data_IF_571123820157
#
_entry.id   IF_571123820157
#
_cell.length_a   1.000
_cell.length_b   1.000
_cell.length_c   1.000
_cell.angle_alpha   90.00
_cell.angle_beta   90.00
_cell.angle_gamma   90.00
#
_symmetry.space_group_name_H-M   'P 1'
#
loop_
_entity.id
_entity.type
_entity.pdbx_description
1 polymer ?
#
# COMPACT_ATOMS: atom_id res chain seq x y z
N UNK A 1 -1.22 4.04 -12.00
CA UNK A 1 -2.23 4.45 -13.99
C UNK A 1 -3.75 5.34 -13.04
N UNK A 2 -3.85 6.67 -13.47
CA UNK A 2 -4.82 7.31 -13.00
C UNK A 2 -6.21 6.92 -13.84
N UNK A 3 -7.32 6.83 -12.85
CA UNK A 3 -8.72 6.39 -12.95
C UNK A 3 -9.33 7.96 -12.86
N UNK A 4 -10.40 7.87 -12.83
CA UNK A 4 -11.51 9.03 -12.91
C UNK A 4 -12.97 7.94 -11.95
N UNK A 5 -13.14 7.87 -11.29
CA UNK A 5 -14.18 6.87 -10.18
C UNK A 5 -15.21 8.00 -9.99
N UNK A 6 -16.99 8.05 -10.76
CA UNK A 6 -17.12 8.75 -10.68
C UNK A 6 -18.76 7.68 -9.71
N UNK A 7 -19.21 8.49 -8.63
CA UNK A 7 -20.09 8.08 -7.98
C UNK A 7 -21.95 9.09 -8.20
N UNK A 8 -22.68 8.06 -8.43
CA UNK A 8 -23.74 8.68 -8.39
C UNK A 8 -24.52 9.51 -6.85
N UNK A 9 -24.92 10.51 -6.72
CA UNK A 9 -25.72 10.95 -5.41
C UNK A 9 -27.10 10.80 -5.47
N UNK A 10 -27.36 10.39 -3.78
CA UNK A 10 -28.92 10.35 -4.01
C UNK A 10 -29.75 12.19 -4.25
N UNK A 11 -29.40 13.08 -4.78
CA UNK A 11 -30.11 13.92 -5.18
C UNK A 11 -29.84 13.77 -6.76
N UNK A 12 -29.51 13.23 -7.26
CA UNK A 12 -29.55 12.91 -8.53
C UNK A 12 -28.05 13.38 -9.45
N UNK A 13 -27.36 14.13 -8.71
CA UNK A 13 -25.82 14.57 -8.83
C UNK A 13 -25.18 13.72 -9.32
N UNK A 14 -23.84 13.50 -9.51
CA UNK A 14 -22.75 13.06 -9.96
C UNK A 14 -21.29 13.86 -8.84
N UNK A 15 -20.55 12.77 -8.43
CA UNK A 15 -18.96 13.13 -7.75
C UNK A 15 -18.40 12.44 -8.61
N UNK A 16 -17.29 13.02 -9.38
CA UNK A 16 -16.27 12.41 -9.80
C UNK A 16 -14.84 12.53 -9.32
N UNK A 17 -14.09 11.75 -8.88
CA UNK A 17 -12.70 11.85 -8.23
C UNK A 17 -11.89 11.14 -9.04
N UNK A 18 -10.61 12.21 -9.10
CA UNK A 18 -9.35 11.72 -9.40
C UNK A 18 -8.89 10.87 -8.95
N UNK A 19 -8.27 9.25 -8.93
CA UNK A 19 -7.99 8.49 -8.10
C UNK A 19 -6.02 7.88 -8.67
N UNK A 20 -5.08 8.02 -8.17
CA UNK A 20 -4.12 6.69 -8.66
C UNK A 20 -3.94 5.67 -7.84
N UNK A 21 -4.03 4.96 -8.49
CA UNK A 21 -3.33 3.51 -7.74
C UNK A 21 -2.15 3.27 -8.45
N UNK A 22 -1.14 3.38 -7.07
CA UNK A 22 0.10 2.57 -6.92
C UNK A 22 1.01 2.34 -6.05
N UNK A 23 2.23 1.63 -5.97
CA UNK A 23 2.60 0.62 -4.82
C UNK A 23 3.82 1.80 -4.19
N UNK A 24 4.45 1.93 -2.98
CA UNK A 24 5.29 2.32 -2.25
C UNK A 24 6.24 2.76 -3.38
N UNK A 25 7.19 1.48 -4.15
CA UNK A 25 8.30 1.57 -5.50
C UNK A 25 8.02 2.65 -6.60
N UNK A 26 6.87 2.24 -6.74
CA UNK A 26 6.19 3.63 -7.83
C UNK A 26 6.32 5.17 -7.29
N UNK A 27 5.97 5.17 -6.06
CA UNK A 27 5.84 6.83 -5.53
C UNK A 27 7.64 6.80 -5.27
N UNK A 28 8.16 5.86 -4.83
CA UNK A 28 10.16 6.03 -4.09
C UNK A 28 10.89 6.41 -5.74
N UNK A 29 10.02 5.99 -6.97
CA UNK A 29 10.59 5.90 -8.33
C UNK A 29 10.33 7.13 -8.68
N UNK A 30 9.35 7.59 -8.84
CA UNK A 30 8.35 8.92 -9.25
C UNK A 30 8.97 10.09 -8.44
N UNK A 31 9.62 10.23 -7.12
CA UNK A 31 10.09 11.04 -5.92
C UNK A 31 11.36 11.58 -5.71
N UNK A 32 12.18 10.24 -6.16
CA UNK A 32 13.76 9.94 -5.76
C UNK A 32 13.84 9.68 -4.25
N UNK A 33 12.63 9.69 -3.66
CA UNK A 33 13.00 9.11 -2.37
C UNK A 33 13.29 7.94 -2.37
N UNK A 34 13.69 7.05 -1.05
CA UNK A 34 13.63 4.99 -0.78
C UNK A 34 12.32 4.99 -0.26
N UNK A 35 11.85 4.01 -0.46
CA UNK A 35 10.61 3.25 -0.33
C UNK A 35 10.38 3.47 1.11
N UNK A 36 11.23 3.41 2.29
CA UNK A 36 11.16 3.54 3.59
C UNK A 36 10.38 5.35 3.80
N UNK A 37 11.10 6.05 3.12
CA UNK A 37 10.90 7.30 3.48
C UNK A 37 9.46 7.76 2.76
N UNK A 38 9.23 7.49 1.99
CA UNK A 38 8.35 7.03 1.01
C UNK A 38 6.74 6.75 2.31
N UNK A 39 7.20 5.66 2.44
CA UNK A 39 5.78 5.05 3.84
C UNK A 39 5.84 5.92 5.10
N UNK A 40 7.01 6.20 5.14
CA UNK A 40 7.48 7.26 6.60
C UNK A 40 6.31 8.57 6.54
N UNK A 41 6.75 8.93 5.26
CA UNK A 41 5.95 10.07 4.57
C UNK A 41 4.72 10.03 5.00
N UNK A 42 3.90 9.34 4.01
CA UNK A 42 2.72 8.96 3.78
C UNK A 42 2.20 8.89 5.28
N UNK A 43 2.77 8.10 6.04
CA UNK A 43 2.35 7.39 7.43
C UNK A 43 1.87 8.30 8.30
N UNK A 44 2.78 9.75 8.55
CA UNK A 44 2.98 11.06 8.96
C UNK A 44 2.15 12.06 8.51
N UNK A 45 1.57 11.70 7.15
CA UNK A 45 0.76 12.84 6.06
C UNK A 45 -1.14 11.66 6.38
N UNK A 46 -0.78 11.01 6.97
CA UNK A 46 -2.59 9.92 6.80
C UNK A 46 -2.70 9.46 5.76
N UNK A 47 -1.69 9.47 4.75
CA UNK A 47 -2.49 9.14 3.51
C UNK A 47 -1.87 7.48 3.55
N UNK A 48 -1.45 6.90 4.28
CA UNK A 48 -1.01 5.45 4.63
C UNK A 48 -2.20 4.24 4.86
N UNK A 49 -2.99 4.39 4.51
CA UNK A 49 -4.36 3.51 4.74
C UNK A 49 -3.74 1.96 4.20
N UNK A 50 -3.98 1.32 5.12
CA UNK A 50 -3.44 -0.15 5.21
C UNK A 50 -4.93 -0.95 5.16
N UNK A 51 -5.18 -1.03 3.68
CA UNK A 51 -6.29 -1.89 3.32
C UNK A 51 -6.13 -3.54 3.54
N UNK A 52 -6.59 -4.12 4.51
CA UNK A 52 -6.71 -5.62 5.16
C UNK A 52 -7.35 -6.02 3.15
N UNK A 53 -6.60 -7.23 2.71
CA UNK A 53 -6.69 -7.56 1.67
C UNK A 53 -7.83 -8.84 2.72
N UNK A 54 -9.11 -9.27 2.27
CA UNK A 54 -9.98 -9.45 2.57
C UNK A 54 -9.40 -11.48 2.42
N UNK A 55 -9.67 -12.28 3.54
CA UNK A 55 -8.61 -13.23 3.49
C UNK A 55 -9.48 -14.31 1.99
N UNK A 56 -9.09 -14.75 1.00
CA UNK A 56 -10.25 -15.33 0.02
C UNK A 56 -10.20 -16.47 1.00
N UNK A 57 -11.48 -17.06 1.23
CA UNK A 57 -12.04 -18.04 2.11
C UNK A 57 -11.59 -19.01 1.38
N UNK A 58 -10.31 -20.13 1.59
CA UNK A 58 -10.42 -21.08 1.27
C UNK A 58 -11.15 -22.43 2.19
N UNK A 59 -11.35 -23.04 1.12
CA UNK A 59 -12.43 -23.99 1.91
C UNK A 59 -11.95 -24.88 3.04
N UNK A 60 -12.39 -24.96 4.34
CA UNK A 60 -12.58 -25.32 5.50
C UNK A 60 -12.35 -26.94 5.36
N UNK A 61 -11.48 -27.55 4.97
CA UNK A 61 -11.21 -29.45 4.99
C UNK A 61 -10.23 -29.80 6.68
N UNK A 62 -11.47 -30.07 7.41
CA UNK A 62 -11.70 -30.20 9.03
C UNK A 62 -10.40 -31.39 9.41
N UNK A 63 -9.88 -31.41 10.44
CA UNK A 63 -9.68 -32.31 11.16
C UNK A 63 -8.90 -32.08 12.67
N UNK A 64 -9.45 -33.18 13.45
CA UNK A 64 -9.26 -32.60 15.01
C UNK A 64 -8.15 -32.71 15.75
N UNK A 65 -8.07 -32.41 17.04
CA UNK A 65 -6.70 -32.32 17.78
C UNK A 65 -6.28 -33.49 18.16
N UNK A 66 -5.26 -33.40 19.13
CA UNK A 66 -4.26 -34.27 19.94
C UNK A 66 -3.50 -35.45 19.14
N UNK A 67 -2.35 -35.70 20.09
CA UNK A 67 -1.52 -35.91 21.47
C UNK A 67 -0.13 -36.46 20.73
N UNK A 68 1.01 -35.88 21.88
CA UNK A 68 1.56 -37.04 22.57
C UNK A 68 3.27 -36.90 21.95
N UNK A 69 4.19 -36.28 22.44
CA UNK A 69 5.40 -37.49 22.90
C UNK A 69 5.99 -38.21 22.02
N UNK A 70 7.28 -38.24 21.56
CA UNK A 70 8.42 -38.94 22.19
C UNK A 70 9.66 -38.25 21.31
N UNK A 71 11.01 -38.82 21.05
CA UNK A 71 12.51 -38.47 21.75
C UNK A 71 13.59 -38.87 20.61
N UNK A 72 14.49 -38.54 20.65
CA UNK A 72 15.81 -38.44 19.97
C UNK A 72 16.05 -38.77 18.31
N UNK A 73 17.24 -37.74 18.12
CA UNK A 73 18.18 -37.82 17.50
C UNK A 73 18.34 -38.74 16.15
N UNK A 74 19.03 -37.86 15.17
CA UNK A 74 20.42 -38.28 14.58
C UNK A 74 21.07 -37.51 13.54
N UNK A 75 22.08 -36.83 13.15
CA UNK A 75 22.78 -36.43 11.58
C UNK A 75 22.29 -36.49 10.42
N UNK A 76 22.38 -35.15 10.02
CA UNK A 76 23.33 -34.54 8.79
C UNK A 76 22.43 -33.67 7.89
N UNK A 77 23.00 -32.63 7.32
CA UNK A 77 23.24 -32.15 5.66
C UNK A 77 22.04 -31.10 4.95
N UNK A 78 22.26 -29.93 5.46
CA UNK A 78 22.43 -28.63 4.41
C UNK A 78 21.16 -29.23 3.23
N UNK A 79 20.48 -28.52 2.93
CA UNK A 79 20.52 -26.84 1.92
C UNK A 79 19.31 -26.19 2.47
N UNK A 80 19.76 -24.80 2.52
CA UNK A 80 18.70 -23.75 2.18
C UNK A 80 17.05 -23.69 1.68
N UNK A 81 16.26 -23.92 2.31
CA UNK A 81 15.01 -23.46 2.02
C UNK A 81 14.07 -22.31 3.39
N UNK A 82 14.54 -21.65 3.93
CA UNK A 82 14.19 -20.72 4.59
C UNK A 82 12.64 -20.20 3.22
N UNK A 83 11.56 -20.91 3.91
CA UNK A 83 10.59 -20.22 2.87
C UNK A 83 10.05 -18.90 4.10
N UNK A 84 10.78 -18.02 3.38
CA UNK A 84 10.50 -16.53 3.96
C UNK A 84 8.76 -16.25 4.08
N UNK A 85 8.59 -15.74 5.52
CA UNK A 85 6.83 -16.26 5.51
C UNK A 85 6.36 -14.90 5.48
N UNK A 86 6.96 -14.01 4.40
CA UNK A 86 6.49 -12.66 4.22
C UNK A 86 5.54 -12.37 2.78
N UNK A 87 4.41 -13.02 3.06
CA UNK A 87 3.37 -12.63 2.07
C UNK A 87 3.68 -11.58 1.41
N UNK A 88 4.56 -11.10 0.35
CA UNK A 88 4.68 -10.25 -0.50
C UNK A 88 2.84 -9.01 -0.38
N UNK A 89 2.45 -9.19 0.22
CA UNK A 89 1.26 -7.80 0.93
C UNK A 89 2.04 -6.58 -0.38
N UNK A 90 1.81 -6.56 -1.87
CA UNK A 90 2.05 -5.75 -2.84
C UNK A 90 0.64 -4.50 -2.26
N UNK A 91 1.30 -3.78 -1.55
CA UNK A 91 0.52 -2.71 -0.92
C UNK A 91 0.13 -1.30 -1.72
N UNK A 92 -0.85 -1.76 -2.33
CA UNK A 92 -1.22 -0.89 -3.32
C UNK A 92 -1.95 0.39 -2.46
N UNK A 93 -1.32 1.27 -2.88
CA UNK A 93 -2.15 2.82 -2.18
C UNK A 93 -3.06 3.84 -3.59
N UNK A 94 -3.93 3.80 -2.52
CA UNK A 94 -5.24 4.63 -3.57
C UNK A 94 -5.48 5.94 -2.82
N UNK A 95 -4.53 7.04 -3.77
CA UNK A 95 -4.45 8.48 -3.54
C UNK A 95 -5.64 9.20 -4.34
N UNK A 96 -6.99 9.60 -4.26
CA UNK A 96 -7.79 10.75 -4.70
C UNK A 96 -6.74 12.52 -4.48
N UNK A 97 -6.98 13.21 -5.35
CA UNK A 97 -6.34 14.85 -5.25
C UNK A 97 -7.40 15.07 -4.54
N UNK A 98 -8.60 14.99 -4.05
CA UNK A 98 -8.90 15.60 -2.78
C UNK A 98 -8.41 15.29 -1.28
N UNK A 99 -8.35 13.93 -1.38
CA UNK A 99 -7.08 13.30 0.03
C UNK A 99 -5.96 14.56 -0.10
N UNK A 100 -5.26 14.59 -1.19
CA UNK A 100 -3.79 15.41 -1.36
C UNK A 100 -4.10 16.67 -0.61
N UNK A 101 -4.74 17.57 -1.44
CA UNK A 101 -5.24 18.87 -1.03
C UNK A 101 -6.00 19.02 0.20
N UNK A 102 -6.62 18.42 0.88
CA UNK A 102 -6.73 18.16 2.35
C UNK A 102 -5.80 18.32 3.16
N UNK A 103 -4.83 17.41 2.55
CA UNK A 103 -3.66 17.36 3.49
C UNK A 103 -3.04 18.61 3.40
N UNK A 104 -2.85 19.24 2.24
CA UNK A 104 -1.75 19.70 1.88
C UNK A 104 -2.36 21.53 2.23
N UNK A 105 -3.77 21.59 2.45
CA UNK A 105 -3.87 22.72 3.31
C UNK A 105 -3.88 22.66 4.78
N UNK A 106 -4.15 21.52 5.29
CA UNK A 106 -3.94 21.22 7.02
C UNK A 106 -2.69 21.58 6.87
N UNK A 107 -1.54 21.13 6.51
CA UNK A 107 -0.30 21.25 6.91
C UNK A 107 0.37 22.56 6.41
N UNK A 108 -0.26 23.24 5.60
CA UNK A 108 0.07 24.84 5.10
C UNK A 108 1.09 24.71 4.15
N UNK A 109 1.25 23.81 3.38
CA UNK A 109 2.42 23.04 2.59
C UNK A 109 2.45 24.64 1.54
N UNK A 110 3.28 24.72 1.16
CA UNK A 110 4.18 26.08 0.37
C UNK A 110 3.57 25.17 -1.34
N UNK A 111 2.45 25.86 -1.91
CA UNK A 111 2.58 25.52 -3.16
C UNK A 111 4.17 25.72 -3.71
N UNK A 112 3.99 24.68 -4.83
CA UNK A 112 5.38 25.35 -5.52
C UNK A 112 5.91 25.70 -6.57
N UNK A 113 6.14 26.96 -6.26
CA UNK A 113 6.04 28.26 -6.99
C UNK A 113 7.06 28.08 -8.37
N UNK A 114 7.82 26.69 -8.50
CA UNK A 114 8.80 26.10 -9.49
C UNK A 114 8.03 25.26 -10.34
N UNK A 115 7.42 25.96 -11.99
CA UNK A 115 6.83 25.12 -12.81
C UNK A 115 8.46 24.81 -13.45
N UNK A 116 7.79 23.56 -14.02
CA UNK A 116 9.33 22.28 -14.32
C UNK A 116 9.04 23.19 -15.69
N UNK A 117 8.48 23.30 -16.19
CA UNK A 117 8.12 24.16 -17.43
C UNK A 117 8.60 25.54 -17.57
N UNK A 118 9.32 25.96 -16.43
CA UNK A 118 9.97 27.56 -16.94
C UNK A 118 11.63 27.12 -16.28
N UNK A 119 12.10 26.34 -16.44
CA UNK A 119 13.45 26.02 -15.88
C UNK A 119 14.13 26.51 -16.95
N UNK A 120 14.71 26.91 -17.82
CA UNK A 120 15.92 26.96 -18.62
C UNK A 120 16.94 26.10 -18.40
N UNK A 121 17.18 25.14 -18.88
CA UNK A 121 18.58 24.17 -18.52
C UNK A 121 19.75 24.93 -20.06
#
# INVERSE_FOLDING_TARGET
MRTIETTANPDGSSTSHVVVHCTLADLARATGLRVEDAAFALNECGLLIRRAKPKSSQPLIGSSNSSSFFHASSHAAAAADEPSRGRAVEETIVVSREMVEAVAKERNVKKMCMDLAHVML
#
